data_IF_816500297006
#
_entry.id   IF_816500297006
#
_cell.length_a   1.000
_cell.length_b   1.000
_cell.length_c   1.000
_cell.angle_alpha   90.00
_cell.angle_beta   90.00
_cell.angle_gamma   90.00
#
_symmetry.space_group_name_H-M   'P 1'
#
loop_
_entity.id
_entity.type
_entity.pdbx_description
1 polymer ?
#
# COMPACT_ATOMS: atom_id res chain seq x y z
N UNK A 1 0.27 22.40 15.87
CA UNK A 1 -1.08 22.18 15.92
C UNK A 1 -0.85 20.98 17.29
N UNK A 2 -1.31 20.99 18.16
CA UNK A 2 -2.18 20.49 19.36
C UNK A 2 -3.00 20.01 19.29
N UNK A 3 -2.83 18.76 19.54
CA UNK A 3 -3.92 17.68 19.33
C UNK A 3 -4.60 16.89 21.09
N UNK A 4 -5.39 17.41 21.53
CA UNK A 4 -6.22 16.67 22.45
C UNK A 4 -6.87 15.95 21.96
N UNK A 5 -6.77 14.53 21.81
CA UNK A 5 -7.61 12.74 21.60
C UNK A 5 -6.86 11.59 22.06
N UNK A 6 -7.67 10.85 21.92
CA UNK A 6 -7.28 9.61 22.24
C UNK A 6 -5.92 8.95 21.42
N UNK A 7 -4.67 8.82 21.89
CA UNK A 7 -3.66 8.82 20.95
C UNK A 7 -3.98 7.94 20.06
N UNK A 8 -4.71 7.28 20.30
CA UNK A 8 -5.41 6.29 18.54
C UNK A 8 -5.82 7.48 17.01
N UNK A 9 -6.75 8.26 17.93
CA UNK A 9 -6.71 9.49 17.12
C UNK A 9 -6.00 10.77 16.82
N UNK A 10 -4.86 10.56 17.94
CA UNK A 10 -3.45 11.80 17.07
C UNK A 10 -3.00 11.13 16.11
N UNK A 11 -2.80 9.79 16.28
CA UNK A 11 -1.63 9.00 15.54
C UNK A 11 -2.52 9.17 14.06
N UNK A 12 -3.39 8.69 14.20
CA UNK A 12 -4.58 8.89 13.05
C UNK A 12 -4.38 9.91 12.17
N UNK A 13 -5.04 10.80 12.95
CA UNK A 13 -4.73 12.73 11.78
C UNK A 13 -3.39 13.12 11.83
N UNK A 14 -2.14 12.34 12.42
CA UNK A 14 -0.96 13.01 12.06
C UNK A 14 -0.27 12.12 10.45
N UNK A 15 -1.28 10.89 10.98
CA UNK A 15 -0.74 9.83 9.21
C UNK A 15 -1.65 10.33 8.32
N UNK A 16 -2.78 11.31 8.81
CA UNK A 16 -3.94 11.37 7.61
C UNK A 16 -3.20 13.16 6.94
N UNK A 17 -2.65 13.81 7.78
CA UNK A 17 -1.87 14.96 7.61
C UNK A 17 -0.65 14.67 6.50
N UNK A 18 0.10 13.48 6.89
CA UNK A 18 1.21 12.95 6.13
C UNK A 18 0.78 12.40 4.29
N UNK A 19 -0.14 11.54 4.74
CA UNK A 19 -0.96 11.66 3.49
C UNK A 19 -1.05 12.36 2.64
N UNK A 20 -1.59 13.87 2.41
CA UNK A 20 -1.20 14.42 1.60
C UNK A 20 0.07 15.14 0.81
N UNK A 21 1.36 14.87 1.39
CA UNK A 21 2.82 15.19 1.19
C UNK A 21 3.04 13.75 0.53
N UNK A 22 2.70 12.35 0.95
CA UNK A 22 2.74 11.47 0.55
C UNK A 22 2.53 10.81 -0.60
N UNK A 23 1.03 11.45 -1.25
CA UNK A 23 0.61 11.76 -2.41
C UNK A 23 1.02 12.07 -3.29
N UNK A 24 1.87 13.47 -3.28
CA UNK A 24 3.06 14.04 -4.11
C UNK A 24 3.90 13.34 -4.57
N UNK A 25 4.17 12.31 -3.76
CA UNK A 25 5.17 11.28 -4.10
C UNK A 25 5.02 10.15 -4.92
N UNK A 26 3.75 9.87 -4.53
CA UNK A 26 2.94 9.11 -5.48
C UNK A 26 3.34 8.92 -7.06
N UNK A 27 3.21 10.07 -7.72
CA UNK A 27 3.09 11.21 -8.79
C UNK A 27 4.08 10.17 -9.81
N UNK A 28 3.27 9.87 -11.11
CA UNK A 28 3.85 9.56 -11.68
C UNK A 28 5.68 9.93 -12.19
N UNK A 29 6.61 8.86 -12.09
CA UNK A 29 7.89 9.39 -11.94
C UNK A 29 8.43 9.11 -13.61
N UNK A 30 7.64 8.86 -14.76
CA UNK A 30 7.75 9.16 -15.97
C UNK A 30 8.06 10.34 -16.94
N UNK A 31 7.87 10.92 -16.30
CA UNK A 31 8.29 12.91 -16.89
C UNK A 31 9.40 12.70 -16.35
N UNK A 32 9.48 12.72 -15.36
CA UNK A 32 11.24 13.09 -14.49
C UNK A 32 11.96 12.50 -15.52
N UNK A 33 11.86 11.11 -15.63
CA UNK A 33 13.30 10.03 -15.69
C UNK A 33 13.31 10.68 -17.81
N UNK A 34 12.21 10.81 -18.69
CA UNK A 34 12.07 11.16 -20.28
C UNK A 34 13.18 13.08 -20.01
N UNK A 35 12.40 13.71 -18.92
CA UNK A 35 12.88 14.86 -19.22
C UNK A 35 14.64 14.82 -19.19
N UNK A 36 14.96 14.08 -17.45
CA UNK A 36 16.54 13.93 -17.40
C UNK A 36 16.92 12.78 -18.90
N UNK A 37 16.27 12.13 -19.33
CA UNK A 37 17.25 11.44 -20.61
C UNK A 37 17.54 12.49 -21.95
N UNK A 38 16.68 13.46 -21.66
CA UNK A 38 17.06 14.40 -23.09
C UNK A 38 17.74 15.63 -22.64
N UNK A 39 17.04 15.93 -21.86
CA UNK A 39 18.83 17.00 -20.98
C UNK A 39 20.15 16.02 -21.15
N UNK A 40 20.61 14.57 -20.99
CA UNK A 40 21.40 14.10 -21.18
C UNK A 40 21.83 13.84 -22.48
N UNK A 41 20.70 13.41 -23.05
CA UNK A 41 21.01 13.56 -24.62
C UNK A 41 21.61 14.99 -25.25
N UNK A 42 20.84 15.75 -24.81
CA UNK A 42 21.56 17.22 -25.89
C UNK A 42 23.06 17.64 -25.26
N UNK A 43 23.23 17.50 -23.80
CA UNK A 43 24.91 17.01 -23.27
C UNK A 43 25.51 16.33 -24.19
N UNK A 44 25.31 15.37 -24.24
CA UNK A 44 25.87 13.84 -25.12
C UNK A 44 26.09 14.46 -26.85
N UNK A 45 25.32 14.96 -27.35
CA UNK A 45 25.21 15.72 -28.22
C UNK A 45 25.87 16.95 -28.66
N UNK A 46 26.29 17.68 -27.64
CA UNK A 46 27.00 18.99 -27.45
C UNK A 46 28.90 18.81 -27.50
N UNK A 47 29.00 17.47 -26.39
CA UNK A 47 30.22 17.05 -26.44
C UNK A 47 30.72 16.19 -27.93
N UNK A 48 29.48 15.54 -28.73
CA UNK A 48 30.08 15.02 -29.75
C UNK A 48 30.62 15.65 -30.72
N UNK A 49 29.83 17.07 -30.99
CA UNK A 49 30.20 18.43 -31.77
C UNK A 49 31.41 19.23 -31.50
N UNK A 50 32.53 18.67 -30.35
CA UNK A 50 33.91 19.16 -30.34
C UNK A 50 33.88 19.97 -29.41
N UNK A 51 32.65 20.24 -28.31
CA UNK A 51 32.61 21.17 -26.74
C UNK A 51 33.58 20.08 -25.62
N UNK A 52 34.79 20.04 -25.69
CA UNK A 52 35.50 19.09 -24.89
C UNK A 52 35.99 20.56 -23.84
N UNK A 53 34.66 20.74 -23.16
CA UNK A 53 34.96 21.43 -22.10
C UNK A 53 34.88 20.33 -20.64
N UNK A 54 35.85 20.80 -19.88
CA UNK A 54 35.62 20.26 -18.36
C UNK A 54 34.48 19.78 -17.93
N UNK A 55 34.28 21.34 -17.75
CA UNK A 55 32.44 21.51 -16.93
C UNK A 55 31.66 20.86 -17.58
N UNK A 56 31.44 20.47 -19.02
CA UNK A 56 30.40 20.05 -19.76
C UNK A 56 30.40 18.73 -19.21
N UNK A 57 31.68 17.55 -18.96
CA UNK A 57 32.31 16.61 -18.79
C UNK A 57 31.57 16.17 -17.56
N UNK A 58 31.77 17.12 -16.59
CA UNK A 58 31.23 17.14 -14.83
C UNK A 58 29.93 17.09 -15.20
N UNK A 59 29.00 17.96 -15.66
CA UNK A 59 27.81 17.61 -16.36
C UNK A 59 27.37 16.86 -16.57
N UNK A 60 27.55 15.92 -17.47
CA UNK A 60 27.30 14.69 -18.37
C UNK A 60 27.40 13.42 -16.76
N UNK A 61 28.68 13.30 -16.51
CA UNK A 61 28.83 12.73 -15.48
C UNK A 61 27.64 12.53 -14.36
N UNK A 62 27.19 14.15 -14.09
CA UNK A 62 26.32 13.87 -12.91
C UNK A 62 25.01 13.73 -13.35
N UNK A 63 24.90 13.84 -14.33
CA UNK A 63 23.12 13.42 -15.43
C UNK A 63 23.04 12.10 -15.36
N UNK A 64 24.21 11.46 -15.87
CA UNK A 64 23.68 10.02 -15.86
C UNK A 64 23.56 9.50 -14.49
N UNK A 65 24.53 9.77 -13.54
CA UNK A 65 23.83 9.21 -12.12
C UNK A 65 22.73 9.62 -11.79
N UNK A 66 22.10 10.87 -12.31
CA UNK A 66 20.41 11.40 -12.02
C UNK A 66 19.96 10.23 -12.55
N UNK A 67 19.90 10.46 -14.11
CA UNK A 67 19.16 9.16 -15.25
C UNK A 67 18.91 7.95 -14.28
N UNK A 68 20.77 7.66 -13.57
CA UNK A 68 20.15 6.00 -13.03
C UNK A 68 19.46 6.07 -11.95
N UNK A 69 19.23 6.57 -10.71
CA UNK A 69 18.98 7.22 -9.80
C UNK A 69 17.05 6.84 -10.29
N UNK A 70 17.06 7.95 -10.98
CA UNK A 70 15.37 8.08 -11.48
C UNK A 70 14.74 7.16 -12.04
N UNK A 71 15.80 5.93 -12.73
CA UNK A 71 15.20 4.97 -13.71
C UNK A 71 14.96 3.63 -12.40
N UNK A 72 15.99 3.63 -11.51
CA UNK A 72 15.51 2.62 -10.45
C UNK A 72 14.40 3.25 -9.73
N UNK A 73 14.17 4.43 -9.66
CA UNK A 73 12.92 4.85 -8.38
C UNK A 73 11.71 4.48 -9.66
N UNK A 74 11.52 4.43 -11.11
CA UNK A 74 10.71 3.74 -12.19
C UNK A 74 10.57 2.91 -12.15
N UNK A 75 11.30 2.38 -11.76
CA UNK A 75 11.33 0.86 -11.26
C UNK A 75 10.46 0.11 -10.33
N UNK A 76 10.96 0.54 -9.19
CA UNK A 76 10.66 0.21 -8.09
C UNK A 76 8.99 0.51 -7.96
N UNK A 77 8.93 1.46 -8.66
CA UNK A 77 7.42 2.39 -8.41
C UNK A 77 6.25 1.37 -9.24
N UNK A 78 6.73 0.47 -10.64
CA UNK A 78 6.02 0.54 -11.69
C UNK A 78 6.25 -1.51 -10.91
N UNK A 79 7.42 -1.98 -10.42
CA UNK A 79 7.42 -3.08 -9.70
C UNK A 79 5.94 -3.09 -8.61
N UNK A 80 6.18 -2.09 -8.02
CA UNK A 80 4.96 -2.04 -6.69
C UNK A 80 3.81 -2.25 -7.22
N UNK A 81 3.54 -1.20 -8.29
CA UNK A 81 2.38 -0.81 -8.74
C UNK A 81 1.35 -2.21 -9.53
N UNK A 82 2.74 -3.32 -10.31
CA UNK A 82 2.05 -4.68 -10.96
C UNK A 82 1.76 -5.91 -10.08
N UNK A 83 1.92 -5.17 -8.95
CA UNK A 83 2.08 -6.44 -7.47
C UNK A 83 2.76 -7.80 -8.38
N UNK A 84 3.46 -8.16 -8.90
CA UNK A 84 4.34 -8.91 -9.20
C UNK A 84 5.77 -9.66 -8.39
N UNK A 85 5.00 -10.87 -7.48
CA UNK A 85 6.29 -11.34 -6.84
C UNK A 85 7.61 -12.01 -6.74
N UNK A 86 7.42 -12.62 -8.55
CA UNK A 86 8.42 -13.82 -8.69
C UNK A 86 9.21 -14.13 -10.01
N UNK A 87 9.28 -12.47 -10.13
CA UNK A 87 10.77 -11.91 -10.90
C UNK A 87 11.51 -11.80 -9.64
N UNK A 88 12.53 -12.74 -9.73
CA UNK A 88 13.92 -12.70 -8.58
C UNK A 88 14.89 -11.36 -9.76
N UNK A 89 14.98 -10.80 -8.79
CA UNK A 89 16.22 -9.94 -9.35
C UNK A 89 17.52 -10.00 -10.38
N UNK A 90 17.06 -9.53 -11.64
CA UNK A 90 18.01 -9.86 -12.73
C UNK A 90 18.35 -8.93 -13.91
N UNK A 91 16.73 -8.44 -14.14
CA UNK A 91 16.60 -7.38 -15.60
C UNK A 91 15.75 -6.30 -14.94
N UNK A 92 16.09 -4.84 -15.46
CA UNK A 92 15.46 -3.72 -15.52
C UNK A 92 14.27 -3.92 -16.06
N UNK A 93 13.12 -4.53 -15.69
CA UNK A 93 12.21 -5.06 -16.81
C UNK A 93 11.02 -3.76 -16.86
N UNK A 94 11.44 -2.40 -16.63
CA UNK A 94 9.87 -1.49 -16.12
C UNK A 94 9.05 -1.59 -17.63
N UNK A 95 9.75 -2.08 -18.95
CA UNK A 95 8.36 -2.26 -20.11
C UNK A 95 7.17 -3.64 -19.75
N UNK A 96 7.65 -4.75 -18.80
CA UNK A 96 6.87 -5.66 -18.66
C UNK A 96 6.05 -5.13 -17.16
N UNK A 97 6.65 -4.41 -16.45
CA UNK A 97 5.62 -4.02 -15.16
C UNK A 97 4.30 -2.97 -15.53
N UNK A 98 5.04 -1.72 -16.71
CA UNK A 98 3.86 -1.26 -17.07
C UNK A 98 2.87 -1.68 -17.80
N UNK A 99 3.56 -2.57 -18.63
CA UNK A 99 2.42 -3.73 -19.33
C UNK A 99 1.47 -4.21 -18.25
N UNK A 100 1.95 -4.92 -17.28
CA UNK A 100 1.34 -5.43 -16.39
C UNK A 100 0.47 -4.73 -15.32
N UNK A 101 0.85 -3.27 -15.00
CA UNK A 101 0.14 -2.38 -14.13
C UNK A 101 -1.04 -2.05 -15.30
N UNK A 102 -0.88 -1.78 -16.24
CA UNK A 102 -2.11 -1.65 -17.52
C UNK A 102 -3.18 -2.86 -17.67
N UNK A 103 -2.04 -4.29 -17.38
CA UNK A 103 -3.55 -5.13 -17.67
C UNK A 103 -4.38 -5.56 -16.35
N UNK A 104 -3.92 -4.95 -15.42
CA UNK A 104 -4.60 -4.76 -13.71
C UNK A 104 -5.41 -3.79 -13.98
N UNK A 105 -5.22 -2.54 -14.24
CA UNK A 105 -6.23 -1.42 -14.67
C UNK A 105 -7.21 -1.59 -15.30
N UNK A 106 -6.97 -2.52 -16.88
CA UNK A 106 -7.82 -3.07 -17.52
C UNK A 106 -8.55 -4.02 -16.44
N UNK A 107 -8.28 -5.14 -16.31
CA UNK A 107 -9.33 -6.04 -15.88
C UNK A 107 -10.00 -5.96 -14.19
N UNK A 108 -9.33 -4.72 -13.25
CA UNK A 108 -10.18 -3.93 -12.24
C UNK A 108 -10.98 -2.17 -12.88
N UNK A 109 -11.01 -2.38 -14.13
CA UNK A 109 -11.75 -1.75 -14.32
C UNK A 109 -13.40 -1.57 -14.86
N UNK A 110 -13.91 -1.07 -13.64
CA UNK A 110 -15.37 -1.73 -13.89
C UNK A 110 -16.05 -1.40 -15.07
N UNK A 111 -16.45 -1.95 -15.86
CA UNK A 111 -17.29 -0.95 -17.11
C UNK A 111 -18.63 -1.12 -17.38
N UNK A 112 -19.15 -1.95 -16.95
CA UNK A 112 -20.68 -1.88 -16.24
C UNK A 112 -21.19 -2.80 -15.20
N UNK A 113 -22.40 -2.39 -14.75
CA UNK A 113 -22.57 -3.64 -13.49
C UNK A 113 -24.66 -3.80 -13.81
N UNK A 114 -25.15 -5.00 -13.28
CA UNK A 114 -26.25 -4.96 -13.15
C UNK A 114 -26.85 -3.99 -12.15
N UNK A 115 -27.84 -3.95 -12.16
CA UNK A 115 -28.97 -3.70 -11.28
C UNK A 115 -29.59 -4.59 -10.80
N UNK A 116 -30.18 -4.72 -9.58
CA UNK A 116 -31.11 -5.80 -8.74
C UNK A 116 -32.46 -6.00 -9.60
N UNK A 117 -33.04 -5.01 -10.93
CA UNK A 117 -33.76 -4.77 -11.79
C UNK A 117 -33.57 -5.52 -13.06
N UNK A 118 -32.35 -6.11 -13.04
CA UNK A 118 -31.49 -6.86 -14.43
C UNK A 118 -30.95 -6.05 -15.67
N UNK A 119 -31.10 -4.70 -15.03
CA UNK A 119 -30.86 -3.95 -16.07
C UNK A 119 -28.90 -3.14 -16.01
N UNK A 120 -28.47 -3.20 -17.13
CA UNK A 120 -27.13 -2.90 -17.29
C UNK A 120 -26.75 -0.91 -17.08
N UNK A 121 -26.19 -0.76 -16.19
CA UNK A 121 -25.87 0.21 -15.45
C UNK A 121 -23.61 0.55 -16.37
N UNK A 122 -23.77 1.50 -17.20
CA UNK A 122 -22.36 1.99 -17.65
C UNK A 122 -22.30 3.50 -16.98
N UNK A 123 -22.99 4.03 -16.38
CA UNK A 123 -22.63 5.56 -16.24
C UNK A 123 -21.53 5.29 -15.20
N UNK A 124 -20.37 5.97 -14.66
CA UNK A 124 -19.94 6.02 -13.10
C UNK A 124 -20.66 5.94 -11.91
N UNK A 125 -21.38 6.95 -12.18
CA UNK A 125 -22.39 7.56 -11.08
C UNK A 125 -22.70 6.84 -10.65
N UNK A 126 -24.01 6.12 -11.99
CA UNK A 126 -24.75 4.87 -11.62
C UNK A 126 -24.25 3.49 -11.18
N UNK A 127 -22.93 3.19 -11.64
CA UNK A 127 -22.05 2.01 -11.01
C UNK A 127 -21.90 2.43 -9.51
N UNK A 128 -21.62 3.67 -9.40
CA UNK A 128 -21.54 3.95 -7.71
C UNK A 128 -22.65 4.02 -6.94
N UNK A 129 -24.06 4.30 -7.48
CA UNK A 129 -25.17 4.27 -6.67
C UNK A 129 -25.45 2.78 -6.36
N UNK A 130 -25.56 1.84 -7.38
CA UNK A 130 -25.76 0.74 -7.70
C UNK A 130 -24.80 -0.13 -6.34
N UNK A 131 -23.66 0.19 -6.55
CA UNK A 131 -22.50 -0.24 -5.22
C UNK A 131 -23.11 0.01 -4.01
N UNK A 132 -23.60 1.08 -3.51
CA UNK A 132 -23.87 1.96 -2.42
C UNK A 132 -25.18 1.55 -2.20
N UNK A 133 -25.91 1.23 -3.31
CA UNK A 133 -27.51 0.56 -2.57
C UNK A 133 -27.23 -0.74 -1.97
N UNK A 134 -26.45 -1.67 -2.77
CA UNK A 134 -25.80 -2.99 -2.83
C UNK A 134 -25.36 -3.13 -1.41
N UNK A 135 -24.62 -2.55 -1.44
CA UNK A 135 -23.64 -2.69 0.33
C UNK A 135 -24.81 -2.04 1.95
N UNK A 136 -25.62 -1.08 1.42
CA UNK A 136 -26.42 -0.65 2.44
C UNK A 136 -27.56 -1.46 2.47
N UNK A 137 -27.74 -1.98 1.29
CA UNK A 137 -29.03 -3.62 1.95
C UNK A 137 -28.22 -4.93 2.69
N UNK A 138 -27.01 -5.01 2.30
CA UNK A 138 -26.72 -6.06 3.09
C UNK A 138 -25.78 -5.56 4.54
N UNK A 139 -24.80 -4.24 4.36
CA UNK A 139 -25.19 -4.02 6.19
C UNK A 139 -25.86 -3.22 6.86
N UNK A 140 -27.13 -2.21 5.90
CA UNK A 140 -27.49 -1.64 6.95
C UNK A 140 -29.27 -2.86 7.03
N UNK A 141 -29.15 -3.90 6.70
CA UNK A 141 -30.32 -4.81 7.46
C UNK A 141 -29.76 -4.92 8.76
N UNK A 142 -29.92 -3.97 9.75
CA UNK A 142 -29.54 -4.26 10.59
C UNK A 142 -31.01 -5.15 11.53
N UNK A 143 -32.43 -5.53 10.95
CA UNK A 143 -33.46 -5.79 11.88
C UNK A 143 -33.75 -7.06 10.67
N UNK A 144 -32.70 -8.05 9.78
CA UNK A 144 -32.64 -9.50 10.09
C UNK A 144 -32.53 -10.01 11.45
N UNK A 145 -33.20 -10.47 12.43
CA UNK A 145 -33.31 -11.03 13.66
C UNK A 145 -31.79 -11.71 13.81
N UNK A 146 -31.07 -11.45 14.39
CA UNK A 146 -29.66 -11.82 14.25
C UNK A 146 -30.07 -13.80 14.58
N UNK A 147 -29.70 -14.10 13.25
CA UNK A 147 -30.05 -15.72 13.45
C UNK A 147 -30.39 -16.14 14.79
N UNK A 148 -30.65 -16.93 15.55
CA UNK A 148 -30.25 -17.13 16.67
C UNK A 148 -29.06 -18.81 16.04
N UNK A 149 -28.17 -18.40 16.03
CA UNK A 149 -26.91 -19.61 15.11
C UNK A 149 -27.31 -20.75 16.54
N UNK A 150 -27.70 -21.83 16.65
CA UNK A 150 -27.70 -22.65 17.22
C UNK A 150 -25.84 -23.21 16.89
N UNK A 151 -25.44 -22.43 17.94
CA UNK A 151 -23.80 -23.00 18.11
C UNK A 151 -23.68 -24.55 19.08
N UNK A 152 -24.53 -24.71 19.19
CA UNK A 152 -24.94 -26.18 20.10
C UNK A 152 -24.19 -27.30 19.27
N UNK A 153 -24.27 -27.29 17.85
CA UNK A 153 -23.80 -28.53 17.22
C UNK A 153 -22.02 -27.96 16.42
N UNK A 154 -21.59 -26.84 16.84
CA UNK A 154 -20.15 -26.43 16.89
C UNK A 154 -19.51 -27.04 17.81
N UNK A 155 -18.84 -28.27 17.83
CA UNK A 155 -18.13 -28.83 18.66
C UNK A 155 -16.12 -28.36 19.11
N UNK A 156 -16.34 -27.44 18.23
CA UNK A 156 -14.90 -27.05 18.14
C UNK A 156 -15.08 -26.10 19.43
N UNK A 157 -14.72 -25.93 20.08
CA UNK A 157 -14.86 -24.97 21.76
C UNK A 157 -12.92 -25.05 21.96
N UNK A 158 -12.68 -23.40 21.87
CA UNK A 158 -11.21 -23.20 22.10
C UNK A 158 -10.80 -23.72 23.68
N UNK A 159 -9.85 -24.38 23.71
CA UNK A 159 -9.08 -25.28 24.52
C UNK A 159 -9.02 -24.20 25.83
N UNK A 160 -8.64 -24.64 27.17
CA UNK A 160 -8.67 -23.88 28.48
C UNK A 160 -7.02 -23.53 27.71
N UNK A 161 -6.43 -23.92 27.25
CA UNK A 161 -4.78 -23.62 27.23
C UNK A 161 -5.24 -22.16 26.13
N UNK A 162 -5.86 -22.54 24.97
CA UNK A 162 -6.34 -21.35 24.15
C UNK A 162 -6.33 -20.01 24.64
N UNK A 163 -7.52 -20.07 25.85
CA UNK A 163 -8.25 -19.07 26.51
C UNK A 163 -6.64 -18.70 26.90
N UNK A 164 -6.20 -19.04 27.81
CA UNK A 164 -5.02 -18.82 28.65
C UNK A 164 -4.25 -17.89 27.61
N UNK A 165 -4.11 -18.32 26.55
CA UNK A 165 -2.75 -17.72 25.60
C UNK A 165 -3.37 -16.56 24.78
N UNK A 166 -4.89 -16.41 24.47
CA UNK A 166 -5.25 -15.20 23.86
C UNK A 166 -6.13 -14.11 25.10
N UNK A 167 -5.74 -14.43 26.34
CA UNK A 167 -6.00 -13.83 27.26
C UNK A 167 -4.68 -13.10 27.91
N UNK A 168 -3.73 -13.62 27.74
CA UNK A 168 -2.18 -13.17 27.92
C UNK A 168 -2.06 -11.64 27.19
N UNK A 169 -0.79 -11.21 28.09
CA UNK A 169 -0.48 -9.38 27.65
C UNK A 169 0.57 -9.89 26.69
N UNK A 170 0.22 -9.28 25.98
CA UNK A 170 0.68 -8.65 24.09
C UNK A 170 2.39 -8.66 24.78
N UNK A 171 3.44 -9.41 24.02
CA UNK A 171 4.66 -9.07 24.23
C UNK A 171 5.28 -8.38 23.16
N UNK A 172 6.00 -7.29 22.85
CA UNK A 172 6.93 -6.76 22.44
C UNK A 172 7.62 -7.34 20.77
N UNK A 173 7.84 -8.77 21.26
CA UNK A 173 8.50 -9.70 20.45
C UNK A 173 7.25 -10.49 19.55
N UNK A 174 6.09 -10.85 19.78
CA UNK A 174 4.80 -11.07 19.08
C UNK A 174 4.42 -10.01 18.16
N UNK A 175 4.37 -8.47 19.03
CA UNK A 175 4.43 -7.59 17.92
C UNK A 175 5.45 -7.60 16.52
N UNK A 176 6.72 -7.93 17.35
CA UNK A 176 8.31 -7.74 15.87
C UNK A 176 7.50 -8.77 15.32
N UNK A 177 7.24 -10.06 15.47
CA UNK A 177 7.20 -11.19 15.01
C UNK A 177 6.15 -11.40 13.82
N UNK A 178 4.79 -10.98 14.67
CA UNK A 178 3.26 -10.86 13.50
C UNK A 178 3.88 -9.31 12.59
N UNK A 179 4.59 -8.49 12.43
CA UNK A 179 4.80 -7.36 11.79
C UNK A 179 5.94 -7.86 10.93
N UNK A 180 7.05 -8.58 11.06
CA UNK A 180 7.85 -9.17 9.96
C UNK A 180 7.16 -10.34 9.01
N UNK A 181 6.13 -10.97 9.80
CA UNK A 181 5.84 -12.16 9.03
C UNK A 181 4.74 -11.27 7.95
N UNK A 182 4.17 -9.77 7.85
CA UNK A 182 4.04 -9.39 6.62
C UNK A 182 4.64 -9.05 5.63
N UNK A 183 3.98 -9.54 4.46
CA UNK A 183 4.58 -9.06 3.09
C UNK A 183 4.39 -7.59 3.13
N UNK A 184 5.88 -6.78 3.17
CA UNK A 184 6.15 -5.14 3.04
C UNK A 184 5.82 -4.80 1.50
N UNK A 185 5.27 -5.82 0.39
CA UNK A 185 5.21 -5.22 -0.75
C UNK A 185 4.08 -4.60 -0.95
N UNK A 186 3.00 -5.86 0.20
CA UNK A 186 1.26 -5.93 0.08
C UNK A 186 1.16 -3.98 0.16
N UNK A 187 -0.13 -4.47 -0.44
CA UNK A 187 -0.92 -3.05 -0.35
C UNK A 187 -1.47 -2.19 0.62
N UNK A 188 -1.19 -0.73 0.62
CA UNK A 188 -1.67 -0.11 1.87
C UNK A 188 -2.92 -0.20 2.18
N UNK A 189 -3.15 -0.29 3.25
CA UNK A 189 -4.56 -0.55 4.35
C UNK A 189 -4.97 1.10 3.96
N UNK A 190 -6.15 1.90 4.50
CA UNK A 190 -7.23 2.59 4.11
C UNK A 190 -6.54 3.95 4.79
N UNK A 191 -5.19 3.70 5.47
CA UNK A 191 -4.30 4.13 5.90
C UNK A 191 -3.33 4.77 5.10
N UNK A 192 -2.97 3.97 3.90
CA UNK A 192 -1.88 4.82 3.07
C UNK A 192 -0.80 4.09 2.92
N UNK A 193 -0.71 3.44 4.39
CA UNK A 193 1.16 2.93 4.49
C UNK A 193 0.86 1.35 3.88
N UNK A 194 2.49 1.23 3.55
CA UNK A 194 2.34 -0.24 3.54
C UNK A 194 3.32 -0.95 4.58
N UNK A 195 3.88 -2.18 3.96
CA UNK A 195 4.44 -2.76 5.34
C UNK A 195 6.36 -2.63 5.22
N UNK A 196 6.65 -2.01 4.54
CA UNK A 196 8.14 -1.20 4.60
C UNK A 196 8.05 0.10 5.12
N UNK A 197 6.55 1.25 5.18
CA UNK A 197 6.83 2.22 6.25
C UNK A 197 6.84 1.62 7.67
N UNK A 198 5.67 0.62 7.72
CA UNK A 198 5.39 0.47 9.18
C UNK A 198 6.83 -0.50 9.87
N UNK A 199 7.83 -1.56 8.91
CA UNK A 199 8.54 -2.23 9.59
C UNK A 199 9.43 -0.98 9.64
N UNK A 200 10.10 -0.23 8.73
CA UNK A 200 10.77 1.07 9.04
C UNK A 200 10.68 2.01 10.19
N UNK A 201 9.57 1.94 10.75
CA UNK A 201 9.02 2.51 11.69
C UNK A 201 9.03 2.16 13.13
N UNK A 202 9.75 1.01 13.22
CA UNK A 202 9.45 0.15 14.09
C UNK A 202 11.28 -0.71 14.46
N UNK A 203 12.02 -0.31 13.58
CA UNK A 203 13.26 -0.38 13.86
C UNK A 203 14.11 0.48 15.01
N UNK A 204 14.56 0.08 15.81
CA UNK A 204 15.84 0.77 16.93
C UNK A 204 16.58 1.75 15.99
N UNK A 205 16.67 2.86 15.79
CA UNK A 205 17.20 3.71 15.53
C UNK A 205 16.61 5.23 14.77
N UNK A 206 15.49 5.43 14.56
CA UNK A 206 14.85 6.44 14.39
C UNK A 206 13.99 6.53 15.57
N UNK A 207 14.77 8.14 16.01
CA UNK A 207 13.54 8.71 17.29
C UNK A 207 11.98 8.65 16.61
N UNK A 208 11.36 8.24 17.73
CA UNK A 208 10.61 8.60 18.23
C UNK A 208 9.38 8.27 19.88
N UNK A 209 9.30 9.36 20.02
CA UNK A 209 8.61 8.93 21.70
C UNK A 209 7.77 8.47 21.93
N UNK A 210 7.77 7.39 23.15
CA UNK A 210 6.24 7.00 23.76
C UNK A 210 6.01 5.23 23.45
N UNK A 211 6.00 4.91 24.18
CA UNK A 211 5.41 3.30 24.08
C UNK A 211 3.85 3.15 23.99
N UNK A 212 2.99 4.42 23.84
CA UNK A 212 1.66 4.03 23.81
C UNK A 212 1.08 4.45 22.78
N UNK A 213 1.68 4.41 21.41
CA UNK A 213 1.42 4.54 20.03
C UNK A 213 1.64 2.64 19.20
N UNK A 214 1.97 1.86 20.03
CA UNK A 214 2.64 0.57 20.07
C UNK A 214 0.87 -0.52 20.08
N UNK A 215 0.14 0.30 21.29
CA UNK A 215 -0.63 -0.53 21.40
C UNK A 215 -1.95 -0.78 20.54
N UNK A 216 -1.83 0.34 19.39
CA UNK A 216 -2.90 0.84 18.61
C UNK A 216 -2.98 -0.20 17.26
N UNK A 217 -1.49 0.20 16.98
CA UNK A 217 -1.20 -0.48 15.81
C UNK A 217 -1.46 -2.05 15.80
N UNK A 218 -1.54 -2.49 16.97
CA UNK A 218 -1.69 -3.83 17.56
C UNK A 218 -3.16 -4.66 17.50
N UNK A 219 -4.05 -3.91 17.51
CA UNK A 219 -5.65 -4.05 16.95
C UNK A 219 -6.12 -3.91 15.62
N UNK A 220 -5.20 -3.06 15.01
CA UNK A 220 -5.03 -3.52 13.26
C UNK A 220 -4.51 -4.67 12.90
N UNK A 221 -3.22 -5.04 13.41
CA UNK A 221 -2.85 -6.57 13.16
C UNK A 221 -3.78 -7.79 13.49
N UNK A 222 -4.53 -7.24 14.56
CA UNK A 222 -5.38 -8.72 15.67
C UNK A 222 -6.46 -8.67 14.67
N UNK A 223 -7.32 -7.87 13.92
CA UNK A 223 -8.17 -7.78 12.59
C UNK A 223 -7.66 -8.69 11.88
N UNK A 224 -6.51 -8.20 10.84
CA UNK A 224 -5.85 -8.78 10.29
C UNK A 224 -5.38 -10.43 10.19
N UNK A 225 -5.23 -10.97 11.01
CA UNK A 225 -4.14 -12.08 12.34
C UNK A 225 -5.91 -12.95 12.20
N UNK A 226 -6.74 -12.42 12.52
CA UNK A 226 -8.18 -13.17 13.03
C UNK A 226 -9.13 -13.32 11.67
N UNK A 227 -8.21 -12.71 10.21
CA UNK A 227 -8.78 -12.95 9.00
C UNK A 227 -8.71 -13.73 8.12
N UNK A 228 -7.65 -14.03 8.42
CA UNK A 228 -6.12 -14.80 7.69
C UNK A 228 -6.42 -16.30 8.24
N UNK A 229 -6.97 -16.86 9.43
CA UNK A 229 -6.69 -18.07 10.43
C UNK A 229 -8.40 -18.36 9.62
N UNK A 230 -9.20 -17.61 9.18
CA UNK A 230 -10.35 -18.02 8.59
C UNK A 230 -10.32 -19.02 7.42
N UNK A 231 -9.13 -19.22 6.60
CA UNK A 231 -9.35 -19.35 5.11
C UNK A 231 -8.42 -20.68 5.20
N UNK A 232 -8.53 -21.84 6.17
CA UNK A 232 -8.50 -23.03 6.28
C UNK A 232 -9.36 -24.57 6.15
#
# INVERSE_FOLDING_TARGET
MSFSASPLVVTHKKLKCLKGLLRGLGTRPDSKVKDLRSCLHSVQHALKSGVSDPSVAAKEKELRKEVGQAARMEEAFYKQKSRIQWMKEGDSNTAYFHKMVKVRQSKNHLVRIRDDNGVWVESEEGIAQVAVNYFTNIFGSLNQEAGSYNLSEYDKRITGEQVRTLGSPISRQEVKDAMWSLNPSKAPGSDGYNGFFLQGSLEPGCNTPSPHGVHVALRSVQYIIQWSGLAI
#
